data_IF_474332833047
#
_entry.id   IF_474332833047
#
_cell.length_a   1.000
_cell.length_b   1.000
_cell.length_c   1.000
_cell.angle_alpha   90.00
_cell.angle_beta   90.00
_cell.angle_gamma   90.00
#
_symmetry.space_group_name_H-M   'P 1'
#
loop_
_entity.id
_entity.type
_entity.pdbx_description
1 polymer ?
#
# COMPACT_ATOMS: atom_id res chain seq x y z
N UNK A 1 58.17 29.67 12.38
CA UNK A 1 56.70 29.82 12.97
C UNK A 1 55.99 28.95 13.14
N UNK A 2 55.98 27.89 14.06
CA UNK A 2 54.90 26.90 14.56
C UNK A 2 53.83 27.30 15.13
N UNK A 3 53.12 27.04 14.35
CA UNK A 3 51.73 26.93 15.09
C UNK A 3 51.61 26.01 16.00
N UNK A 4 50.62 26.75 17.53
CA UNK A 4 50.58 25.92 18.43
C UNK A 4 49.13 25.18 18.51
N UNK A 5 49.63 24.02 19.21
CA UNK A 5 48.43 22.35 19.32
C UNK A 5 47.44 23.40 20.59
N UNK A 6 46.29 22.68 20.22
CA UNK A 6 45.35 22.93 21.28
C UNK A 6 45.05 22.00 22.34
N UNK A 7 45.80 22.46 23.33
CA UNK A 7 45.48 21.53 24.78
C UNK A 7 43.90 20.69 24.92
N UNK A 8 43.84 19.32 24.89
CA UNK A 8 42.66 19.01 25.12
C UNK A 8 42.46 18.87 27.20
N UNK A 9 41.74 19.71 27.42
CA UNK A 9 40.48 20.09 28.38
C UNK A 9 40.37 18.50 29.17
N UNK A 10 41.65 17.65 29.78
CA UNK A 10 40.63 16.68 30.61
C UNK A 10 40.53 16.82 31.58
N UNK A 11 39.49 17.76 32.65
CA UNK A 11 38.99 17.32 33.80
C UNK A 11 37.29 16.79 33.88
N UNK A 12 37.26 15.41 33.57
CA UNK A 12 36.06 14.88 34.29
C UNK A 12 36.36 14.56 35.84
N UNK A 13 36.10 15.46 36.55
CA UNK A 13 35.84 15.40 38.24
C UNK A 13 35.27 14.28 38.20
N UNK A 14 35.63 12.83 38.96
CA UNK A 14 35.11 11.59 39.46
C UNK A 14 33.38 11.87 40.14
N UNK A 15 32.82 11.21 39.21
CA UNK A 15 31.24 11.14 40.13
C UNK A 15 31.73 10.52 41.04
N UNK A 16 31.31 11.25 42.10
CA UNK A 16 30.98 10.73 43.34
C UNK A 16 30.08 9.68 43.78
N UNK A 17 29.86 8.06 43.35
CA UNK A 17 29.16 7.28 43.84
C UNK A 17 28.47 7.98 45.22
N UNK A 18 27.36 8.48 45.23
CA UNK A 18 26.80 8.79 46.53
C UNK A 18 26.07 7.08 46.78
N UNK A 19 26.48 6.69 48.04
CA UNK A 19 26.06 5.59 48.82
C UNK A 19 25.09 5.54 49.94
N UNK A 20 23.65 5.23 48.90
CA UNK A 20 22.75 5.55 49.41
C UNK A 20 22.61 4.56 51.11
N UNK A 21 22.16 5.20 52.04
CA UNK A 21 21.80 4.38 53.32
C UNK A 21 20.74 3.53 53.08
N UNK A 22 20.68 2.46 53.35
CA UNK A 22 19.54 1.30 53.07
C UNK A 22 18.48 1.71 53.28
N UNK A 23 17.62 3.14 54.38
CA UNK A 23 16.94 3.68 54.35
C UNK A 23 16.55 4.33 53.29
N UNK A 24 17.32 4.94 52.62
CA UNK A 24 16.85 5.97 51.30
C UNK A 24 16.74 4.78 50.27
N UNK A 25 17.61 4.17 50.06
CA UNK A 25 17.21 3.18 49.09
C UNK A 25 15.73 2.56 49.03
N UNK A 26 15.83 2.29 50.09
CA UNK A 26 14.01 2.08 50.79
C UNK A 26 12.92 2.79 50.23
N UNK A 27 13.29 3.85 50.51
CA UNK A 27 12.43 4.78 50.66
C UNK A 27 12.46 5.26 48.80
N UNK A 28 12.98 5.10 47.90
CA UNK A 28 13.23 5.31 46.79
C UNK A 28 12.67 5.03 45.53
N UNK A 29 12.79 3.01 46.32
CA UNK A 29 11.85 1.83 45.49
C UNK A 29 10.71 1.78 46.27
N UNK A 30 10.48 2.50 47.09
CA UNK A 30 8.42 2.63 47.56
C UNK A 30 8.38 3.84 46.35
N UNK A 31 9.00 4.75 46.08
CA UNK A 31 8.52 5.80 45.34
C UNK A 31 8.35 5.36 43.90
N UNK A 32 9.30 4.65 43.72
CA UNK A 32 9.11 4.22 42.50
C UNK A 32 8.38 3.55 41.77
N UNK A 33 7.80 2.59 43.15
CA UNK A 33 6.42 1.83 42.75
C UNK A 33 5.21 2.51 42.94
N UNK A 34 5.25 3.51 43.83
CA UNK A 34 3.77 3.89 43.66
C UNK A 34 3.30 5.41 42.92
N UNK A 35 4.95 6.04 42.15
CA UNK A 35 4.78 6.59 41.11
C UNK A 35 4.76 5.79 39.66
N UNK A 36 4.59 4.54 39.33
CA UNK A 36 4.37 3.94 38.30
C UNK A 36 3.21 4.30 38.11
N UNK A 37 2.88 4.64 36.41
CA UNK A 37 1.66 4.72 35.52
C UNK A 37 0.91 3.26 35.08
N UNK A 38 1.85 1.82 35.25
CA UNK A 38 1.84 0.64 35.35
C UNK A 38 1.40 -0.08 35.81
N UNK A 39 0.67 -0.60 35.90
CA UNK A 39 0.08 -1.45 37.45
C UNK A 39 1.43 -2.81 38.02
N UNK A 40 1.55 -2.27 39.00
CA UNK A 40 2.47 -2.89 39.86
C UNK A 40 1.63 -3.87 40.79
N UNK A 41 2.35 -5.06 40.62
CA UNK A 41 1.72 -6.34 41.85
C UNK A 41 2.82 -7.04 42.38
N UNK A 42 2.21 -7.53 43.45
CA UNK A 42 3.25 -8.65 43.94
C UNK A 42 1.85 -9.56 44.21
N UNK A 43 1.80 -11.23 43.75
CA UNK A 43 0.98 -12.05 44.58
C UNK A 43 1.99 -12.88 44.72
N UNK A 44 0.68 -14.19 45.34
CA UNK A 44 0.96 -15.20 46.10
C UNK A 44 1.31 -16.17 44.74
N UNK A 45 1.32 -17.40 44.91
CA UNK A 45 1.24 -18.94 43.79
C UNK A 45 -0.31 -19.11 44.11
N UNK A 46 -1.21 -18.78 45.73
CA UNK A 46 -1.92 -19.41 45.29
C UNK A 46 -3.73 -18.34 44.70
N UNK A 47 -2.89 -16.98 43.89
CA UNK A 47 -2.95 -16.25 42.76
C UNK A 47 -3.84 -14.95 43.66
N UNK A 48 -3.28 -14.66 44.85
CA UNK A 48 -3.89 -13.47 45.74
C UNK A 48 -3.10 -12.39 45.51
N UNK A 49 -3.14 -11.12 45.55
CA UNK A 49 -2.37 -10.24 45.29
C UNK A 49 -2.56 -9.41 46.89
N UNK A 50 -0.41 -9.61 47.25
CA UNK A 50 -0.11 -9.30 48.44
C UNK A 50 0.02 -7.50 48.75
N UNK A 51 0.44 -7.10 47.37
CA UNK A 51 0.63 -5.49 47.09
C UNK A 51 0.55 -5.13 45.99
N UNK A 52 -0.15 -3.78 45.55
CA UNK A 52 -0.62 -3.37 44.13
C UNK A 52 0.03 -1.87 44.58
N UNK A 53 0.32 -1.00 43.91
CA UNK A 53 0.55 0.28 43.41
C UNK A 53 -1.11 1.37 42.96
N UNK A 54 -0.73 2.74 42.98
CA UNK A 54 -2.13 3.03 43.19
C UNK A 54 -2.52 3.37 41.96
N UNK A 55 -2.01 2.80 40.56
CA UNK A 55 -2.33 2.79 39.14
C UNK A 55 -3.36 1.48 38.82
N UNK A 56 -3.84 0.40 39.57
CA UNK A 56 -4.32 -0.98 39.82
C UNK A 56 -5.83 0.19 40.18
N UNK A 57 -6.16 1.23 41.47
CA UNK A 57 -7.12 1.64 41.33
C UNK A 57 -7.89 2.72 40.22
N UNK A 58 -6.49 3.61 39.98
CA UNK A 58 -7.08 4.42 38.97
C UNK A 58 -7.36 3.84 37.47
N UNK A 59 -6.63 2.67 37.11
CA UNK A 59 -7.38 1.95 35.78
C UNK A 59 -8.58 1.19 35.96
N UNK A 60 -8.48 0.02 37.47
CA UNK A 60 -9.94 -0.67 37.15
C UNK A 60 -10.91 0.07 38.16
N UNK A 61 -10.38 1.05 39.09
CA UNK A 61 -11.50 1.56 40.24
C UNK A 61 -11.86 0.60 41.03
N UNK A 62 -11.32 -0.16 41.39
CA UNK A 62 -11.26 -0.97 42.79
C UNK A 62 -10.37 -0.37 43.66
N UNK A 63 -10.73 -0.51 44.96
CA UNK A 63 -9.57 0.07 46.70
C UNK A 63 -8.93 -1.36 45.96
N UNK A 64 -7.35 -0.93 47.33
CA UNK A 64 -6.69 -1.96 46.90
C UNK A 64 -7.14 -3.13 48.05
N UNK A 65 -7.68 -2.72 48.93
CA UNK A 65 -8.77 -4.22 50.31
C UNK A 65 -9.53 -4.94 49.60
N UNK A 66 -10.47 -4.66 48.46
CA UNK A 66 -11.31 -5.28 47.10
C UNK A 66 -10.53 -5.74 46.39
N UNK A 67 -9.20 -5.40 45.74
CA UNK A 67 -8.33 -6.06 45.06
C UNK A 67 -7.46 -7.53 46.00
N UNK A 68 -7.57 -7.17 47.12
CA UNK A 68 -6.24 -8.17 47.52
C UNK A 68 -7.47 -9.13 48.38
N UNK A 69 -8.50 -8.76 48.54
CA UNK A 69 -9.73 -9.61 49.23
C UNK A 69 -10.04 -11.11 48.37
N UNK A 70 -9.86 -10.92 46.85
CA UNK A 70 -9.94 -11.86 46.17
C UNK A 70 -9.14 -12.61 45.10
N UNK A 71 -8.91 -13.88 45.07
CA UNK A 71 -7.85 -13.75 44.23
C UNK A 71 -8.49 -13.30 42.36
N UNK A 72 -6.38 -12.92 41.88
CA UNK A 72 -6.98 -12.25 40.67
C UNK A 72 -7.78 -12.46 39.30
N UNK A 73 -7.72 -13.89 39.36
CA UNK A 73 -8.73 -14.26 38.30
C UNK A 73 -10.22 -14.26 38.59
N UNK A 74 -10.62 -14.13 39.77
CA UNK A 74 -12.18 -13.46 39.98
C UNK A 74 -12.29 -11.89 39.33
N UNK A 75 -11.14 -11.31 39.25
CA UNK A 75 -10.92 -10.03 38.16
C UNK A 75 -11.02 -10.22 36.63
N UNK A 76 -10.88 -11.70 36.38
CA UNK A 76 -10.48 -11.80 34.84
C UNK A 76 -11.67 -12.07 33.99
N UNK A 77 -11.95 -12.00 32.98
CA UNK A 77 -12.95 -12.34 32.04
C UNK A 77 -13.13 -13.21 31.84
N UNK A 78 -14.39 -13.73 31.54
CA UNK A 78 -14.65 -15.28 32.13
C UNK A 78 -13.91 -16.11 30.88
N UNK A 79 -13.97 -15.46 29.44
CA UNK A 79 -13.38 -16.19 28.47
C UNK A 79 -11.81 -16.33 28.33
N UNK A 80 -11.33 -15.68 29.38
CA UNK A 80 -9.90 -15.56 29.77
C UNK A 80 -9.63 -16.17 30.47
N UNK A 81 -10.00 -16.80 31.55
CA UNK A 81 -10.03 -17.38 32.74
C UNK A 81 -8.67 -19.18 32.54
N UNK A 82 -9.53 -19.40 31.51
CA UNK A 82 -8.65 -21.05 31.44
C UNK A 82 -7.46 -20.78 31.06
N UNK A 83 -7.02 -19.45 30.13
CA UNK A 83 -5.34 -19.29 29.41
C UNK A 83 -5.05 -18.32 30.59
N UNK A 84 -5.65 -17.62 31.62
CA UNK A 84 -4.67 -16.82 32.69
C UNK A 84 -4.39 -17.84 33.73
N UNK A 85 -5.07 -18.67 33.90
CA UNK A 85 -4.22 -20.19 34.88
C UNK A 85 -3.59 -20.94 34.39
N UNK A 86 -3.65 -21.10 32.77
CA UNK A 86 -3.17 -21.77 32.05
C UNK A 86 -1.07 -20.96 32.29
N UNK A 87 -1.21 -19.95 31.97
CA UNK A 87 -0.17 -18.89 31.92
C UNK A 87 0.59 -18.68 33.53
N UNK A 88 -0.16 -18.58 34.34
CA UNK A 88 0.11 -19.09 36.26
C UNK A 88 0.78 -20.11 36.22
N UNK A 89 0.38 -21.18 36.00
CA UNK A 89 1.07 -22.48 36.05
C UNK A 89 2.05 -22.43 35.06
N UNK A 90 2.40 -21.80 34.22
CA UNK A 90 3.92 -22.30 33.51
C UNK A 90 4.72 -21.29 34.42
N UNK A 91 4.34 -19.79 35.42
CA UNK A 91 5.06 -19.30 35.43
C UNK A 91 5.68 -19.66 36.89
N UNK A 92 4.85 -20.26 37.28
CA UNK A 92 5.03 -21.02 39.22
C UNK A 92 5.65 -22.48 38.48
N UNK A 93 5.95 -23.06 37.27
CA UNK A 93 6.87 -24.28 37.14
C UNK A 93 8.36 -23.63 36.39
N UNK A 94 8.63 -22.00 36.62
CA UNK A 94 9.75 -21.25 36.15
C UNK A 94 9.52 -20.98 34.87
N UNK A 95 8.99 -20.65 34.09
CA UNK A 95 8.90 -19.78 33.02
C UNK A 95 8.07 -18.42 33.19
N UNK A 96 9.08 -17.50 32.67
CA UNK A 96 8.75 -16.45 32.70
C UNK A 96 7.26 -16.38 32.10
N UNK A 97 6.40 -14.99 32.67
CA UNK A 97 5.13 -14.31 31.42
C UNK A 97 6.18 -13.00 30.80
N UNK A 98 5.69 -13.24 29.54
CA UNK A 98 6.32 -12.43 28.55
C UNK A 98 5.15 -11.99 27.77
N UNK A 99 4.69 -10.89 27.53
CA UNK A 99 3.47 -10.79 26.40
C UNK A 99 1.91 -11.25 26.78
N UNK A 100 2.02 -11.65 27.84
CA UNK A 100 0.82 -12.37 28.40
C UNK A 100 -0.44 -11.00 27.74
N UNK A 101 -1.23 -11.37 27.34
CA UNK A 101 -2.37 -10.55 27.32
C UNK A 101 -4.15 -11.08 27.57
N UNK A 102 -4.57 -10.07 28.33
CA UNK A 102 -6.05 -10.83 28.87
C UNK A 102 -7.20 -9.40 29.26
N UNK A 103 -8.65 -9.78 29.52
CA UNK A 103 -9.31 -8.69 30.11
C UNK A 103 -9.84 -8.81 31.43
N UNK A 104 -9.32 -7.89 32.08
CA UNK A 104 -9.87 -7.38 33.71
C UNK A 104 -11.30 -6.45 33.67
N UNK A 105 -11.97 -7.50 34.41
CA UNK A 105 -13.12 -6.54 34.96
C UNK A 105 -12.96 -5.21 35.67
N UNK A 106 -13.57 -3.87 35.19
CA UNK A 106 -13.44 -3.07 36.07
C UNK A 106 -14.54 -2.80 37.12
N UNK A 107 -14.53 -2.28 38.04
CA UNK A 107 -15.42 -1.68 39.25
C UNK A 107 -16.65 -1.29 38.32
N UNK A 108 -16.87 -0.51 37.16
CA UNK A 108 -18.33 -0.14 36.55
C UNK A 108 -18.70 -0.92 35.82
N UNK A 109 -18.13 -2.54 35.78
CA UNK A 109 -18.22 -3.58 34.90
C UNK A 109 -17.80 -3.57 33.70
N UNK A 110 -17.35 -2.45 33.42
CA UNK A 110 -16.31 -2.22 31.27
C UNK A 110 -15.50 -3.62 32.05
N UNK A 111 -14.79 -3.53 30.40
CA UNK A 111 -13.35 -4.65 30.74
C UNK A 111 -12.51 -3.77 29.93
N UNK A 112 -11.06 -3.98 30.56
CA UNK A 112 -9.53 -3.24 29.91
C UNK A 112 -8.85 -4.62 29.75
N UNK A 113 -8.20 -4.37 28.69
CA UNK A 113 -7.46 -5.12 28.22
C UNK A 113 -5.78 -4.98 29.00
N UNK A 114 -5.33 -5.58 29.42
CA UNK A 114 -3.94 -5.84 29.99
C UNK A 114 -2.92 -6.43 29.93
N UNK A 115 -2.01 -6.52 29.21
CA UNK A 115 -0.62 -6.95 29.02
C UNK A 115 0.30 -6.83 29.93
N UNK A 116 1.33 -8.77 30.32
CA UNK A 116 1.53 -8.58 31.76
C UNK A 116 2.97 -8.70 31.09
N UNK A 117 3.78 -8.78 32.41
CA UNK A 117 5.34 -9.01 32.49
C UNK A 117 5.21 -9.74 33.94
N UNK A 118 5.54 -10.92 34.16
CA UNK A 118 5.55 -11.27 35.14
C UNK A 118 6.93 -12.35 35.54
N UNK A 119 7.34 -12.21 36.31
CA UNK A 119 8.15 -13.26 37.40
C UNK A 119 8.62 -14.00 38.71
N UNK A 120 8.66 -15.35 38.24
CA UNK A 120 8.51 -15.75 40.04
C UNK A 120 9.53 -16.05 40.66
N UNK A 121 9.49 -15.06 41.83
CA UNK A 121 10.89 -15.93 42.92
C UNK A 121 10.00 -16.85 43.75
N UNK A 122 11.06 -18.25 43.39
CA UNK A 122 10.59 -19.55 44.47
C UNK A 122 11.32 -19.53 45.70
N UNK A 123 12.38 -18.25 45.66
CA UNK A 123 12.83 -18.46 47.73
C UNK A 123 11.88 -17.89 48.27
N UNK A 124 10.87 -16.69 47.73
CA UNK A 124 9.81 -16.30 48.77
C UNK A 124 8.30 -16.73 48.11
N UNK A 125 8.41 -17.75 47.39
CA UNK A 125 6.95 -18.23 46.67
C UNK A 125 5.91 -16.89 46.09
N UNK A 126 7.01 -15.50 46.04
CA UNK A 126 5.94 -14.59 45.14
C UNK A 126 5.96 -14.38 43.92
N UNK A 127 5.43 -13.49 43.32
CA UNK A 127 5.22 -13.76 42.02
C UNK A 127 4.99 -11.63 41.97
N UNK A 128 5.95 -11.75 40.77
CA UNK A 128 6.69 -10.03 40.48
C UNK A 128 6.19 -9.99 39.40
N UNK A 129 5.02 -8.82 39.33
CA UNK A 129 4.25 -8.76 37.73
C UNK A 129 4.19 -6.88 37.62
N UNK A 130 3.91 -6.81 36.14
CA UNK A 130 3.86 -5.44 35.58
C UNK A 130 2.08 -5.67 34.70
N UNK A 131 1.24 -4.94 34.68
CA UNK A 131 0.20 -4.86 33.91
C UNK A 131 0.71 -3.25 33.07
N UNK A 132 0.37 -3.60 31.98
CA UNK A 132 0.01 -2.36 31.02
C UNK A 132 -1.62 -2.31 30.64
N UNK A 133 -2.51 -1.15 30.88
CA UNK A 133 -3.34 -0.98 30.11
C UNK A 133 -3.16 -0.79 28.95
N UNK A 134 -3.49 -1.63 27.70
CA UNK A 134 -3.80 -1.69 26.39
C UNK A 134 -4.83 -1.64 25.71
N UNK A 135 -6.28 -1.02 26.23
CA UNK A 135 -7.47 -0.80 25.87
C UNK A 135 -7.56 -0.09 24.86
N UNK A 136 -6.95 1.17 24.43
CA UNK A 136 -6.61 2.18 23.53
C UNK A 136 -6.07 1.54 21.98
N UNK A 137 -4.41 0.83 22.76
CA UNK A 137 -4.24 0.23 21.71
C UNK A 137 -5.31 -1.10 20.66
N UNK A 138 -5.52 -1.56 21.65
CA UNK A 138 -6.70 -2.62 21.21
C UNK A 138 -8.06 -1.79 20.42
N UNK A 139 -8.68 -1.19 20.52
CA UNK A 139 -9.52 -0.33 20.19
C UNK A 139 -9.55 0.37 18.91
N UNK A 140 -7.90 0.89 18.44
CA UNK A 140 -7.22 0.95 17.85
C UNK A 140 -6.89 0.30 16.15
N UNK A 141 -6.63 -0.76 16.59
CA UNK A 141 -5.92 -1.94 16.00
C UNK A 141 -7.56 -2.66 15.55
N UNK A 142 -8.51 -2.14 16.33
CA UNK A 142 -9.93 -3.25 15.95
C UNK A 142 -10.49 -1.84 15.28
N UNK A 143 -10.56 -0.65 15.22
CA UNK A 143 -11.02 0.57 14.19
C UNK A 143 -10.09 0.07 12.79
N UNK A 144 -8.96 0.07 12.63
CA UNK A 144 -8.24 -0.27 11.17
C UNK A 144 -8.65 -1.17 10.90
N UNK A 145 -8.66 -2.59 11.25
CA UNK A 145 -9.14 -3.64 10.68
C UNK A 145 -10.56 -3.38 10.44
N UNK A 146 -11.59 -2.82 10.59
CA UNK A 146 -13.17 -3.09 10.12
C UNK A 146 -13.10 -1.49 9.48
N UNK A 147 -12.30 -0.66 9.53
CA UNK A 147 -12.37 0.39 8.61
C UNK A 147 -11.41 0.18 6.94
N UNK A 148 -10.26 -0.96 7.56
CA UNK A 148 -9.77 -1.57 6.38
C UNK A 148 -10.52 -2.55 5.37
N UNK A 149 -11.76 -3.33 6.10
CA UNK A 149 -12.50 -4.50 5.65
C UNK A 149 -13.54 -3.13 4.86
N UNK A 150 -14.14 -2.61 5.64
CA UNK A 150 -15.17 -1.49 5.03
C UNK A 150 -14.83 -0.72 3.66
N UNK A 151 -13.56 -0.22 3.42
CA UNK A 151 -12.90 0.54 2.33
C UNK A 151 -12.70 -0.70 1.22
N UNK A 152 -12.21 -2.05 1.48
CA UNK A 152 -12.09 -3.16 0.62
C UNK A 152 -13.69 -3.49 -0.40
N UNK A 153 -14.33 -3.44 0.87
CA UNK A 153 -15.67 -4.14 0.07
C UNK A 153 -16.61 -2.42 -0.59
N UNK A 154 -16.20 -1.27 -0.51
CA UNK A 154 -16.42 -0.25 -1.01
C UNK A 154 -15.86 -0.23 -2.76
N UNK A 155 -14.66 -0.97 -2.50
CA UNK A 155 -14.17 -0.43 -3.95
C UNK A 155 -14.36 -1.93 -4.21
N UNK A 156 -14.81 -3.12 -4.21
CA UNK A 156 -15.30 -4.08 -5.11
C UNK A 156 -16.54 -3.35 -5.30
N UNK A 157 -17.08 -3.19 -4.92
CA UNK A 157 -18.95 -2.85 -5.18
C UNK A 157 -18.53 -1.82 -6.59
N UNK A 158 -17.66 -0.49 -6.44
CA UNK A 158 -17.59 0.04 -7.34
C UNK A 158 -16.83 -0.18 -8.70
N UNK A 159 -16.37 -1.17 -8.23
CA UNK A 159 -15.56 -1.65 -9.12
C UNK A 159 -16.72 -2.81 -10.25
N UNK A 160 -17.16 -3.31 -9.63
CA UNK A 160 -18.61 -4.06 -10.16
C UNK A 160 -19.29 -3.38 -10.67
N UNK A 161 -19.55 -2.05 -10.06
CA UNK A 161 -20.90 -1.24 -10.65
C UNK A 161 -20.30 -0.76 -11.96
N UNK A 162 -18.73 -0.73 -12.22
CA UNK A 162 -18.15 0.39 -13.06
C UNK A 162 -18.14 -1.17 -14.45
N UNK A 163 -17.85 -2.09 -13.77
CA UNK A 163 -18.06 -2.98 -14.72
C UNK A 163 -19.37 -3.55 -15.50
N UNK A 164 -20.14 -3.63 -14.89
CA UNK A 164 -21.66 -3.69 -15.30
C UNK A 164 -22.32 -2.56 -15.99
N UNK A 165 -21.91 -1.50 -15.40
CA UNK A 165 -22.15 -0.41 -15.99
C UNK A 165 -21.59 0.07 -18.04
N UNK A 166 -20.41 -0.40 -17.41
CA UNK A 166 -19.82 -0.38 -18.75
C UNK A 166 -20.08 -1.13 -19.82
N UNK A 167 -19.95 -2.62 -19.47
CA UNK A 167 -20.46 -3.46 -20.84
C UNK A 167 -22.15 -3.05 -21.22
N UNK A 168 -23.37 -2.60 -20.26
CA UNK A 168 -24.19 -2.34 -21.12
C UNK A 168 -24.48 -1.27 -21.49
N UNK A 169 -23.71 0.26 -21.58
CA UNK A 169 -22.95 1.00 -22.37
C UNK A 169 -22.58 0.24 -23.80
N UNK A 170 -21.56 -0.11 -24.36
CA UNK A 170 -20.83 -1.19 -24.85
C UNK A 170 -21.85 -1.44 -26.23
N UNK A 171 -22.91 -2.09 -25.42
CA UNK A 171 -23.88 -2.49 -26.74
C UNK A 171 -24.26 -1.74 -27.70
N UNK A 172 -25.27 -0.60 -26.40
CA UNK A 172 -25.62 0.17 -27.80
C UNK A 172 -25.16 0.94 -28.61
N UNK A 173 -23.71 1.02 -27.89
CA UNK A 173 -22.80 2.12 -28.89
C UNK A 173 -21.90 1.43 -30.24
N UNK A 174 -21.86 0.16 -30.25
CA UNK A 174 -21.46 -0.71 -30.91
C UNK A 174 -22.61 -1.24 -31.92
N UNK A 175 -24.24 -1.18 -31.51
CA UNK A 175 -24.93 -0.72 -32.83
C UNK A 175 -25.53 0.47 -33.34
N UNK A 176 -24.85 1.55 -32.65
CA UNK A 176 -25.19 2.57 -33.32
C UNK A 176 -23.74 2.96 -34.17
N UNK A 177 -22.96 3.01 -34.13
CA UNK A 177 -21.57 2.31 -34.75
C UNK A 177 -21.99 1.51 -35.83
N UNK A 178 -22.21 0.55 -35.54
CA UNK A 178 -23.10 -0.52 -36.66
C UNK A 178 -23.96 -0.17 -37.99
N UNK A 179 -24.73 0.79 -37.45
CA UNK A 179 -26.01 1.27 -38.34
C UNK A 179 -25.39 2.36 -39.32
N UNK A 180 -24.73 3.33 -38.54
CA UNK A 180 -23.94 4.59 -39.43
C UNK A 180 -22.97 4.42 -40.19
N UNK A 181 -22.09 3.16 -39.59
CA UNK A 181 -21.41 2.77 -40.90
C UNK A 181 -22.37 2.03 -42.47
N UNK A 182 -23.45 1.13 -41.79
CA UNK A 182 -24.18 0.68 -43.28
C UNK A 182 -25.19 1.66 -43.79
N UNK A 183 -25.24 2.78 -43.16
CA UNK A 183 -25.73 4.07 -43.54
C UNK A 183 -24.81 4.74 -44.70
N UNK A 184 -23.73 5.33 -44.34
CA UNK A 184 -22.60 5.61 -45.06
C UNK A 184 -21.95 4.27 -46.45
N UNK A 185 -22.15 3.60 -46.29
CA UNK A 185 -22.17 2.29 -47.10
C UNK A 185 -22.97 1.96 -48.09
N UNK A 186 -24.53 1.96 -47.59
CA UNK A 186 -25.29 2.05 -48.89
C UNK A 186 -25.69 3.02 -49.17
N UNK A 187 -25.48 4.67 -48.72
CA UNK A 187 -26.27 5.41 -49.16
C UNK A 187 -25.30 6.40 -49.70
N UNK A 188 -23.49 5.95 -49.42
CA UNK A 188 -22.66 6.79 -50.62
C UNK A 188 -22.44 7.54 -51.29
N UNK A 189 -23.21 7.37 -51.92
CA UNK A 189 -23.31 8.21 -53.56
C UNK A 189 -24.60 8.37 -53.46
N UNK A 190 -25.41 8.86 -52.47
CA UNK A 190 -26.80 9.38 -52.58
C UNK A 190 -26.52 10.83 -51.42
N UNK A 191 -25.55 10.49 -50.16
CA UNK A 191 -25.42 11.55 -49.18
C UNK A 191 -24.65 12.48 -49.89
N UNK A 192 -24.99 14.09 -49.92
CA UNK A 192 -24.10 15.31 -50.18
C UNK A 192 -22.84 14.78 -49.35
N UNK A 193 -22.15 16.13 -49.28
CA UNK A 193 -20.71 15.96 -48.71
C UNK A 193 -20.76 16.52 -46.87
N UNK A 194 -22.22 17.20 -46.25
CA UNK A 194 -22.50 17.41 -45.37
C UNK A 194 -22.47 16.11 -44.38
N UNK A 195 -23.55 15.43 -45.16
CA UNK A 195 -24.36 14.14 -44.49
C UNK A 195 -23.16 13.01 -44.41
N UNK A 196 -22.13 13.04 -45.11
CA UNK A 196 -20.64 12.08 -45.15
C UNK A 196 -19.80 12.83 -44.24
N UNK A 197 -20.20 14.00 -43.89
CA UNK A 197 -19.28 14.34 -42.59
C UNK A 197 -19.79 14.30 -41.25
N UNK A 198 -21.16 14.61 -41.51
CA UNK A 198 -22.35 14.32 -39.80
C UNK A 198 -22.39 12.79 -39.42
N UNK A 199 -21.99 11.45 -40.59
CA UNK A 199 -21.91 10.71 -39.97
C UNK A 199 -20.38 10.10 -40.08
N UNK A 200 -19.48 10.67 -40.34
CA UNK A 200 -18.44 10.33 -39.86
C UNK A 200 -17.82 10.89 -38.53
N UNK A 201 -18.63 11.91 -38.19
CA UNK A 201 -18.54 12.51 -36.86
C UNK A 201 -19.26 11.63 -35.95
N UNK A 202 -19.76 10.96 -36.68
CA UNK A 202 -20.67 10.44 -35.40
C UNK A 202 -20.35 8.55 -34.99
N UNK A 203 -19.31 8.31 -36.35
CA UNK A 203 -19.10 6.97 -36.09
C UNK A 203 -18.17 7.59 -35.08
N UNK A 204 -17.01 8.52 -35.41
CA UNK A 204 -15.45 8.62 -34.63
C UNK A 204 -16.36 9.08 -33.07
N UNK A 205 -17.07 9.62 -32.91
CA UNK A 205 -17.69 9.95 -31.45
C UNK A 205 -18.48 8.23 -30.74
N UNK A 206 -18.64 7.53 -31.53
CA UNK A 206 -19.28 6.10 -30.87
C UNK A 206 -17.92 5.17 -30.69
N UNK A 207 -17.11 5.40 -31.60
CA UNK A 207 -15.65 4.69 -31.47
C UNK A 207 -14.75 5.22 -30.18
N UNK A 208 -15.37 6.43 -29.83
CA UNK A 208 -14.31 7.35 -28.81
C UNK A 208 -14.93 6.81 -27.22
N UNK A 209 -16.46 6.77 -27.51
CA UNK A 209 -16.91 5.99 -26.28
C UNK A 209 -16.83 4.78 -26.11
N UNK A 210 -16.80 3.96 -26.57
CA UNK A 210 -15.99 2.49 -26.82
C UNK A 210 -15.10 2.62 -26.25
N UNK A 211 -13.92 3.03 -26.68
CA UNK A 211 -12.76 2.74 -26.02
C UNK A 211 -12.47 3.83 -24.69
N UNK A 212 -13.20 5.16 -24.88
CA UNK A 212 -13.35 5.27 -22.87
C UNK A 212 -13.79 4.52 -21.92
N UNK A 213 -14.79 3.40 -22.47
CA UNK A 213 -15.57 2.61 -21.74
C UNK A 213 -14.32 1.38 -21.60
N UNK A 214 -14.08 0.69 -22.49
CA UNK A 214 -12.97 -0.01 -22.78
C UNK A 214 -11.62 0.22 -21.48
N UNK A 215 -11.01 1.75 -21.80
CA UNK A 215 -10.12 1.83 -20.81
C UNK A 215 -10.66 1.91 -19.30
N UNK A 216 -11.31 2.45 -18.96
CA UNK A 216 -12.37 2.53 -17.55
C UNK A 216 -12.42 1.12 -17.21
N UNK A 217 -13.06 0.08 -18.05
CA UNK A 217 -12.84 -1.62 -17.67
C UNK A 217 -11.78 -1.83 -17.39
N UNK A 218 -10.39 -1.44 -18.03
CA UNK A 218 -9.19 -1.84 -17.80
C UNK A 218 -8.90 -1.53 -16.91
N UNK A 219 -8.59 -0.32 -15.89
CA UNK A 219 -8.59 0.35 -14.87
C UNK A 219 -9.26 -0.30 -14.16
N UNK A 220 -10.50 -0.36 -13.79
CA UNK A 220 -11.64 -1.77 -13.15
C UNK A 220 -10.90 -2.81 -12.41
N UNK A 221 -10.38 -3.85 -13.69
CA UNK A 221 -9.93 -5.23 -13.70
C UNK A 221 -8.24 -4.94 -13.06
N UNK A 222 -7.38 -3.94 -13.13
CA UNK A 222 -6.50 -4.01 -12.53
C UNK A 222 -6.33 -4.58 -10.71
N UNK A 223 -7.30 -3.46 -10.47
CA UNK A 223 -7.65 -3.63 -9.18
C UNK A 223 -8.33 -4.94 -8.53
N UNK A 224 -9.11 -5.41 -9.14
CA UNK A 224 -10.24 -6.54 -8.92
C UNK A 224 -9.54 -8.16 -9.53
N UNK A 225 -8.78 -8.22 -10.56
CA UNK A 225 -7.98 -9.54 -10.92
C UNK A 225 -7.03 -9.66 -10.25
N UNK A 226 -7.58 -10.62 -9.62
CA UNK A 226 -6.38 -11.29 -8.70
C UNK A 226 -5.65 -12.96 -9.24
N UNK A 227 -5.08 -12.34 -10.57
CA UNK A 227 -4.24 -13.35 -10.94
C UNK A 227 -3.00 -13.10 -10.16
N UNK A 228 -1.81 -14.74 -10.01
CA UNK A 228 -0.88 -15.17 -9.71
C UNK A 228 -0.11 -14.48 -10.27
N UNK A 229 0.57 -13.75 -9.15
CA UNK A 229 2.21 -13.42 -10.10
C UNK A 229 3.26 -14.63 -10.66
N UNK A 230 3.41 -14.52 -12.02
CA UNK A 230 4.39 -15.59 -12.32
C UNK A 230 5.41 -15.06 -13.24
N UNK A 231 6.70 -15.82 -13.40
CA UNK A 231 7.78 -15.49 -13.97
C UNK A 231 7.01 -15.12 -15.58
N UNK A 232 7.43 -14.42 -16.11
CA UNK A 232 7.17 -13.60 -17.40
C UNK A 232 8.79 -13.21 -18.09
N UNK A 233 8.60 -13.88 -19.08
CA UNK A 233 9.52 -12.96 -19.95
C UNK A 233 9.07 -11.43 -20.58
N UNK A 234 9.40 -10.58 -20.72
CA UNK A 234 9.67 -9.25 -20.94
C UNK A 234 10.13 -9.26 -22.43
N UNK A 235 10.81 -10.18 -22.68
CA UNK A 235 11.41 -10.28 -24.04
C UNK A 235 10.25 -10.37 -25.11
N UNK A 236 9.70 -11.96 -24.30
CA UNK A 236 8.51 -12.10 -24.96
C UNK A 236 7.19 -11.33 -25.44
N UNK A 237 6.94 -10.21 -24.42
CA UNK A 237 5.92 -9.69 -24.54
C UNK A 237 6.12 -8.48 -25.06
N UNK A 238 7.88 -7.57 -24.87
CA UNK A 238 7.58 -6.91 -26.29
C UNK A 238 7.42 -7.02 -27.69
N UNK A 239 7.91 -8.30 -27.67
CA UNK A 239 7.66 -8.58 -29.35
C UNK A 239 5.38 -8.74 -29.56
N UNK A 240 5.32 -8.95 -29.02
CA UNK A 240 3.83 -9.37 -28.74
C UNK A 240 2.98 -8.37 -28.44
N UNK A 241 3.59 -6.84 -28.10
CA UNK A 241 3.60 -6.01 -28.16
C UNK A 241 3.33 -5.07 -29.42
N UNK A 242 4.33 -5.25 -30.11
CA UNK A 242 5.60 -4.76 -30.78
C UNK A 242 4.03 -5.04 -32.10
N UNK A 243 4.35 -6.52 -32.13
CA UNK A 243 3.33 -7.11 -33.44
C UNK A 243 1.81 -6.54 -33.20
N UNK A 244 1.05 -6.49 -32.07
CA UNK A 244 -0.17 -5.70 -32.34
C UNK A 244 0.00 -4.51 -32.55
N UNK A 245 1.00 -3.48 -32.64
CA UNK A 245 0.61 -2.23 -32.82
C UNK A 245 1.81 -2.42 -34.39
N UNK A 246 1.93 -3.14 -35.02
CA UNK A 246 2.76 -3.74 -36.27
C UNK A 246 2.16 -2.43 -36.90
N UNK A 247 0.48 -2.25 -37.22
CA UNK A 247 0.14 -1.39 -38.34
C UNK A 247 0.23 0.20 -38.04
N UNK A 248 0.30 0.14 -36.95
CA UNK A 248 0.17 1.87 -36.13
C UNK A 248 1.99 2.09 -36.67
N UNK A 249 2.85 1.02 -35.86
CA UNK A 249 4.37 1.10 -36.23
C UNK A 249 4.73 1.71 -38.16
N UNK A 250 4.01 0.69 -38.51
CA UNK A 250 4.56 1.19 -40.67
C UNK A 250 3.68 2.53 -41.02
N UNK A 251 2.42 2.37 -40.36
CA UNK A 251 2.03 3.75 -40.25
C UNK A 251 2.50 5.12 -40.17
N UNK A 252 3.53 5.05 -39.17
CA UNK A 252 4.38 5.96 -38.54
C UNK A 252 5.69 5.82 -39.26
N UNK A 253 6.07 5.02 -40.08
CA UNK A 253 7.62 4.95 -40.23
C UNK A 253 8.26 4.71 -38.94
N UNK A 254 8.19 4.40 -37.73
CA UNK A 254 8.47 4.27 -36.61
C UNK A 254 9.78 2.73 -36.33
N UNK A 255 10.88 3.18 -35.92
CA UNK A 255 11.34 1.87 -35.73
C UNK A 255 11.70 2.03 -34.22
N UNK A 256 11.64 0.87 -33.87
CA UNK A 256 11.33 0.19 -32.18
C UNK A 256 12.29 -0.73 -32.17
N UNK A 257 13.13 -0.80 -31.28
CA UNK A 257 14.20 -1.17 -30.52
C UNK A 257 13.97 -1.74 -29.29
N UNK A 258 14.83 -2.61 -28.45
CA UNK A 258 15.21 -2.87 -27.19
C UNK A 258 16.07 -3.38 -26.83
N UNK A 259 16.74 -2.95 -25.55
CA UNK A 259 17.90 -4.29 -24.74
C UNK A 259 17.36 -5.56 -24.34
N UNK A 260 18.43 -6.16 -23.77
CA UNK A 260 17.88 -7.57 -23.35
C UNK A 260 17.16 -7.33 -22.37
N UNK A 261 15.94 -7.47 -22.36
CA UNK A 261 14.75 -7.07 -21.48
C UNK A 261 14.40 -8.75 -20.47
N UNK A 262 14.21 -8.41 -19.33
CA UNK A 262 14.64 -9.59 -18.55
C UNK A 262 13.33 -10.45 -18.03
N UNK A 263 13.43 -11.52 -17.18
CA UNK A 263 12.34 -12.18 -16.54
C UNK A 263 11.69 -11.71 -15.55
N UNK A 264 10.61 -11.37 -15.21
CA UNK A 264 10.33 -10.67 -13.82
C UNK A 264 9.39 -11.07 -13.33
N UNK A 265 8.37 -11.26 -12.18
CA UNK A 265 7.37 -12.26 -11.72
C UNK A 265 6.18 -10.90 -11.69
N UNK A 266 5.28 -11.10 -12.26
CA UNK A 266 4.02 -10.17 -12.88
C UNK A 266 2.68 -11.09 -13.25
N UNK A 267 2.22 -9.96 -13.96
CA UNK A 267 1.11 -10.42 -14.36
C UNK A 267 1.24 -9.97 -16.12
N UNK A 268 1.26 -11.08 -17.01
CA UNK A 268 1.78 -11.37 -18.37
C UNK A 268 0.82 -9.99 -19.02
N UNK A 269 -0.70 -10.21 -18.88
CA UNK A 269 -1.56 -9.51 -19.74
C UNK A 269 -1.22 -8.10 -19.07
N UNK A 270 -1.13 -7.71 -18.02
CA UNK A 270 -1.02 -6.39 -17.28
C UNK A 270 0.61 -5.69 -18.05
N UNK A 271 1.54 -6.58 -17.89
CA UNK A 271 2.85 -6.09 -18.48
C UNK A 271 2.95 -6.29 -19.36
N UNK A 272 2.05 -7.03 -20.73
CA UNK A 272 2.04 -6.28 -22.07
C UNK A 272 1.01 -4.94 -22.55
N UNK A 273 -0.05 -4.93 -21.42
CA UNK A 273 -0.96 -3.62 -21.79
C UNK A 273 0.35 -2.35 -21.27
N UNK A 274 0.93 -2.48 -20.69
CA UNK A 274 1.98 -1.57 -20.02
C UNK A 274 2.93 -1.12 -21.49
N UNK A 275 3.86 -1.64 -21.79
CA UNK A 275 4.07 -1.89 -23.14
C UNK A 275 3.63 -1.54 -24.06
N UNK A 276 2.23 -1.67 -24.32
CA UNK A 276 2.19 -1.44 -25.21
C UNK A 276 0.83 -0.11 -25.29
N UNK A 277 0.22 0.28 -23.98
CA UNK A 277 0.04 1.99 -24.17
C UNK A 277 1.11 2.71 -23.90
N UNK A 278 2.59 2.26 -23.75
CA UNK A 278 3.32 3.06 -23.25
C UNK A 278 4.13 3.40 -24.97
N UNK A 279 4.03 2.55 -25.83
CA UNK A 279 4.93 2.32 -27.00
C UNK A 279 3.49 3.01 -27.85
N UNK A 280 2.55 2.73 -28.09
CA UNK A 280 1.35 3.67 -28.59
C UNK A 280 1.37 5.03 -28.22
N UNK A 281 1.77 5.63 -27.37
CA UNK A 281 1.66 7.01 -27.10
C UNK A 281 2.69 7.44 -27.49
N UNK A 282 4.08 6.62 -27.41
CA UNK A 282 5.13 7.29 -27.99
C UNK A 282 4.44 7.52 -30.21
N UNK A 283 3.98 6.45 -30.39
CA UNK A 283 3.17 6.39 -31.69
C UNK A 283 2.72 8.07 -32.44
N UNK A 284 1.67 8.59 -30.74
CA UNK A 284 0.84 9.03 -30.90
C UNK A 284 1.16 10.60 -30.72
N UNK A 285 2.43 10.25 -30.19
CA UNK A 285 2.82 11.87 -29.75
C UNK A 285 3.99 12.08 -30.56
N UNK A 286 4.58 11.83 -31.33
CA UNK A 286 5.28 11.92 -32.50
C UNK A 286 5.75 13.19 -32.90
N UNK A 287 7.02 13.49 -33.31
CA UNK A 287 7.29 14.88 -33.61
C UNK A 287 7.67 14.61 -34.87
N UNK A 288 7.88 15.90 -35.79
CA UNK A 288 8.12 15.95 -37.00
C UNK A 288 8.87 15.06 -37.60
N UNK A 289 9.89 14.37 -37.29
CA UNK A 289 11.02 13.44 -37.54
C UNK A 289 10.42 12.05 -37.58
N UNK A 290 11.58 11.19 -38.15
CA UNK A 290 11.44 9.80 -38.15
C UNK A 290 10.94 9.43 -36.70
N UNK A 291 10.14 8.43 -36.39
CA UNK A 291 9.62 7.55 -34.92
C UNK A 291 10.90 6.93 -34.53
N UNK A 292 11.72 6.98 -32.84
CA UNK A 292 12.18 6.20 -32.68
C UNK A 292 11.61 5.74 -31.31
N UNK A 293 11.68 4.59 -30.76
CA UNK A 293 11.23 3.76 -30.05
C UNK A 293 12.04 2.89 -28.89
N UNK A 294 12.47 2.71 -28.18
CA UNK A 294 13.38 2.48 -27.78
C UNK A 294 13.04 1.98 -26.08
N UNK A 295 13.30 0.51 -25.77
CA UNK A 295 12.69 -0.30 -24.23
C UNK A 295 14.10 -0.44 -23.91
N UNK A 296 14.21 0.06 -22.66
CA UNK A 296 15.74 -0.38 -22.01
C UNK A 296 15.12 -1.16 -20.50
N UNK A 297 16.39 -2.04 -19.97
CA UNK A 297 16.03 -2.45 -18.43
C UNK A 297 17.27 -1.98 -17.48
N UNK A 298 17.26 -1.90 -16.69
CA UNK A 298 18.61 -2.30 -15.91
C UNK A 298 17.99 -2.64 -14.43
N UNK A 299 19.37 -3.59 -14.27
CA UNK A 299 19.04 -3.84 -12.78
C UNK A 299 19.19 -2.83 -11.20
N UNK A 300 18.15 -3.12 -10.56
CA UNK A 300 18.22 -2.18 -9.61
C UNK A 300 18.43 -2.88 -8.04
N UNK A 301 18.82 -2.49 -7.18
CA UNK A 301 18.89 -3.31 -5.81
C UNK A 301 17.55 -3.68 -5.36
N UNK A 302 17.50 -4.80 -5.58
CA UNK A 302 15.63 -5.34 -5.48
C UNK A 302 14.66 -5.12 -6.45
N UNK A 303 14.78 -4.36 -7.28
CA UNK A 303 13.81 -4.50 -8.70
C UNK A 303 14.75 -4.44 -10.07
N UNK A 304 14.28 -4.24 -10.93
CA UNK A 304 14.16 -3.96 -12.22
C UNK A 304 13.73 -2.38 -12.85
N UNK A 305 14.03 -2.07 -13.13
CA UNK A 305 13.88 -0.40 -13.70
C UNK A 305 13.93 -0.58 -15.26
N UNK A 306 12.68 -0.25 -15.62
CA UNK A 306 12.27 -0.33 -17.12
C UNK A 306 12.34 1.07 -17.72
N UNK A 307 12.84 1.42 -19.35
CA UNK A 307 12.62 2.88 -19.81
C UNK A 307 12.07 2.37 -20.82
N UNK A 308 10.91 2.91 -21.22
CA UNK A 308 10.33 3.30 -22.69
C UNK A 308 10.48 5.16 -23.27
N UNK A 309 11.32 4.74 -24.20
CA UNK A 309 11.96 6.23 -24.68
C UNK A 309 11.51 6.29 -26.20
N UNK A 310 10.64 7.77 -26.25
CA UNK A 310 10.57 8.27 -27.43
C UNK A 310 11.27 9.59 -27.77
N UNK A 311 11.47 9.82 -29.35
CA UNK A 311 11.49 11.36 -29.70
C UNK A 311 10.91 12.00 -30.34
N UNK A 312 9.59 12.25 -29.71
CA UNK A 312 8.11 12.86 -29.58
C UNK A 312 8.24 14.28 -29.31
N UNK A 313 7.31 14.85 -29.34
CA UNK A 313 7.08 16.00 -28.58
C UNK A 313 7.28 16.34 -27.72
N UNK A 314 7.73 15.22 -26.83
CA UNK A 314 7.83 16.07 -25.21
C UNK A 314 6.65 16.30 -24.58
N UNK A 315 6.87 16.62 -22.87
CA UNK A 315 6.07 16.72 -22.16
C UNK A 315 6.78 18.21 -21.32
N UNK A 316 6.03 18.98 -20.84
CA UNK A 316 6.43 20.17 -19.84
C UNK A 316 6.41 19.60 -18.82
N UNK A 317 7.51 19.76 -18.00
CA UNK A 317 7.60 19.70 -16.70
C UNK A 317 6.75 19.77 -15.54
N UNK A 318 5.80 20.89 -15.76
CA UNK A 318 4.57 20.85 -14.69
C UNK A 318 3.31 20.17 -15.17
N UNK A 319 3.08 19.41 -16.14
CA UNK A 319 2.43 18.34 -16.43
C UNK A 319 2.52 16.96 -15.76
N UNK A 320 4.42 16.49 -15.58
CA UNK A 320 4.57 15.14 -14.74
C UNK A 320 3.88 14.33 -14.37
N UNK A 321 3.21 14.97 -13.41
CA UNK A 321 2.15 14.55 -11.69
C UNK A 321 0.94 14.56 -12.52
N UNK A 322 0.44 15.26 -13.68
CA UNK A 322 -0.93 14.92 -14.19
C UNK A 322 -0.81 14.13 -15.06
N UNK A 323 -0.25 13.76 -16.10
CA UNK A 323 -0.16 12.99 -17.34
C UNK A 323 -0.85 11.66 -16.80
N UNK A 324 -0.71 11.43 -15.63
CA UNK A 324 -1.17 9.67 -14.70
C UNK A 324 -2.40 9.95 -14.49
N UNK A 325 -2.80 11.16 -14.15
CA UNK A 325 -4.55 11.35 -14.04
C UNK A 325 -5.04 11.14 -14.96
N UNK A 326 -6.74 10.52 -14.45
CA UNK A 326 -7.37 9.68 -15.25
C UNK A 326 -8.19 10.85 -16.33
N UNK A 327 -8.79 10.59 -17.28
CA UNK A 327 -9.14 12.14 -18.47
C UNK A 327 -8.32 13.00 -18.38
N UNK A 328 -6.96 13.07 -17.87
CA UNK A 328 -5.80 13.88 -18.22
C UNK A 328 -5.40 14.37 -19.74
N UNK A 329 -5.34 14.99 -20.66
CA UNK A 329 -5.20 15.51 -21.61
C UNK A 329 -4.34 16.87 -22.08
N UNK A 330 -3.22 16.93 -22.76
CA UNK A 330 -2.38 17.72 -22.67
C UNK A 330 -2.68 18.50 -23.82
N UNK A 331 -3.58 18.50 -24.61
CA UNK A 331 -3.83 19.10 -26.01
C UNK A 331 -4.96 19.15 -26.39
N UNK A 332 -5.61 19.81 -27.15
CA UNK A 332 -6.80 20.31 -27.71
C UNK A 332 -7.38 18.77 -28.12
N UNK A 333 -8.78 18.89 -28.68
CA UNK A 333 -9.56 18.03 -29.29
C UNK A 333 -9.62 17.69 -30.86
N UNK A 334 -8.81 18.51 -31.29
CA UNK A 334 -8.38 18.32 -32.85
C UNK A 334 -7.30 18.10 -33.15
N UNK A 335 -6.16 17.55 -32.69
CA UNK A 335 -5.24 17.36 -33.18
C UNK A 335 -4.47 15.85 -32.74
N UNK A 336 -5.22 15.47 -31.92
CA UNK A 336 -4.49 13.80 -31.10
C UNK A 336 -5.76 13.03 -30.93
N UNK A 337 -5.86 11.93 -31.12
CA UNK A 337 -6.97 10.90 -30.94
C UNK A 337 -5.95 10.43 -29.15
N UNK A 338 -7.05 10.10 -28.22
CA UNK A 338 -7.02 9.41 -27.24
C UNK A 338 -7.67 9.75 -26.12
N UNK A 339 -8.21 9.12 -25.30
CA UNK A 339 -9.03 8.87 -24.14
C UNK A 339 -8.25 9.46 -22.93
N UNK A 340 -7.40 9.52 -22.99
CA UNK A 340 -6.44 10.36 -21.29
C UNK A 340 -6.88 9.05 -20.16
N UNK A 341 -6.85 8.02 -20.39
CA UNK A 341 -6.94 6.78 -19.37
C UNK A 341 -5.68 6.09 -19.61
N UNK A 342 -4.94 5.75 -20.71
CA UNK A 342 -3.73 5.16 -20.92
C UNK A 342 -2.53 5.10 -19.97
N UNK A 343 -2.44 6.32 -19.73
CA UNK A 343 -1.43 6.09 -18.43
C UNK A 343 -1.71 6.28 -17.34
N UNK A 344 -2.80 6.71 -16.80
CA UNK A 344 -3.37 6.09 -15.69
C UNK A 344 -3.35 4.67 -15.27
N UNK A 345 -3.67 3.82 -15.96
CA UNK A 345 -3.69 2.67 -16.61
C UNK A 345 -2.39 2.28 -16.28
N UNK A 346 -0.80 2.49 -16.94
CA UNK A 346 0.19 1.92 -16.42
C UNK A 346 0.52 2.46 -15.39
N UNK A 347 0.43 3.56 -14.56
CA UNK A 347 0.63 3.73 -12.94
C UNK A 347 0.06 2.72 -12.30
N UNK A 348 -1.56 2.59 -11.99
CA UNK A 348 -2.47 1.68 -11.77
C UNK A 348 -1.35 0.29 -11.60
N UNK A 349 -0.98 -0.39 -12.57
CA UNK A 349 -0.48 -1.50 -13.68
C UNK A 349 0.75 -1.60 -12.34
N UNK A 350 1.65 -0.73 -12.53
CA UNK A 350 3.01 -0.64 -11.85
C UNK A 350 2.86 -0.71 -10.29
N UNK A 351 1.90 0.01 -10.18
CA UNK A 351 1.44 0.24 -8.79
C UNK A 351 0.96 -1.19 -7.36
N UNK A 352 0.19 -1.37 -8.68
CA UNK A 352 -0.26 -3.46 -8.38
C UNK A 352 1.16 -4.04 -8.31
N UNK A 353 2.00 -4.31 -9.07
CA UNK A 353 3.42 -5.16 -8.75
C UNK A 353 3.94 -4.51 -7.87
N UNK A 354 3.86 -3.60 -6.70
CA UNK A 354 4.38 -3.07 -5.77
C UNK A 354 5.62 -1.73 -6.67
N UNK A 355 5.57 -1.64 -7.81
CA UNK A 355 6.19 -0.64 -8.68
C UNK A 355 6.47 1.00 -8.38
N UNK A 356 6.79 1.62 -9.29
CA UNK A 356 6.46 3.32 -9.13
C UNK A 356 7.06 3.66 -10.33
N UNK A 357 6.48 4.58 -11.21
CA UNK A 357 6.40 4.96 -12.83
C UNK A 357 6.46 6.69 -12.59
N UNK A 358 7.81 6.85 -13.50
CA UNK A 358 7.70 8.27 -13.51
C UNK A 358 8.03 8.56 -14.81
N UNK A 359 8.46 10.18 -15.13
CA UNK A 359 8.94 10.66 -16.72
C UNK A 359 9.70 11.60 -16.70
N UNK A 360 10.89 11.06 -17.25
CA UNK A 360 11.30 12.29 -17.74
C UNK A 360 11.54 12.86 -19.56
N UNK A 361 11.19 14.12 -19.58
CA UNK A 361 11.09 14.59 -20.51
C UNK A 361 11.44 16.40 -20.78
N UNK A 362 12.26 16.62 -22.33
CA UNK A 362 12.00 18.46 -22.45
C UNK A 362 11.28 18.27 -23.87
N UNK A 363 10.38 19.40 -23.19
CA UNK A 363 9.74 19.66 -25.05
C UNK A 363 10.79 19.46 -25.95
N UNK A 364 10.06 19.02 -27.12
CA UNK A 364 10.93 19.17 -28.79
C UNK A 364 11.73 18.16 -28.87
N UNK A 365 12.23 17.16 -27.54
CA UNK A 365 12.68 16.39 -27.79
C UNK A 365 12.63 14.64 -27.16
N UNK A 366 11.67 14.74 -27.03
CA UNK A 366 10.82 14.21 -26.57
C UNK A 366 10.45 13.00 -24.93
N UNK A 367 10.10 12.13 -24.84
CA UNK A 367 10.26 11.63 -23.54
C UNK A 367 10.45 10.07 -23.41
N UNK A 368 11.16 10.03 -22.14
CA UNK A 368 11.26 8.53 -21.13
C UNK A 368 10.39 8.33 -19.80
N UNK A 369 9.79 7.25 -20.41
CA UNK A 369 8.74 6.96 -19.31
C UNK A 369 9.74 5.83 -18.33
N UNK A 370 9.69 5.73 -17.06
CA UNK A 370 9.88 5.28 -16.26
C UNK A 370 9.67 4.37 -15.55
N UNK A 371 9.92 2.80 -15.15
CA UNK A 371 8.80 2.14 -14.13
C UNK A 371 9.78 1.20 -13.47
N UNK A 372 9.64 0.79 -12.06
CA UNK A 372 10.21 -0.28 -11.15
C UNK A 372 9.45 -1.18 -10.94
N UNK A 373 9.78 -2.35 -11.06
CA UNK A 373 9.20 -4.09 -10.88
C UNK A 373 10.01 -4.87 -10.11
N UNK A 374 9.63 -4.81 -8.47
CA UNK A 374 10.58 -5.45 -7.45
C UNK A 374 10.87 -6.67 -7.95
N UNK A 375 11.68 -7.62 -6.97
CA UNK A 375 11.55 -9.13 -7.39
C UNK A 375 10.89 -9.48 -6.49
N UNK A 376 10.10 -9.08 -5.49
CA UNK A 376 9.26 -9.70 -4.14
C UNK A 376 7.83 -8.97 -4.42
N UNK A 377 6.90 -9.22 -3.96
CA UNK A 377 5.66 -8.56 -3.77
C UNK A 377 5.67 -8.07 -2.34
N UNK A 378 5.65 -6.92 -2.11
CA UNK A 378 5.38 -6.19 -0.61
C UNK A 378 4.48 -6.86 -0.03
N UNK A 379 4.11 -7.73 1.34
CA UNK A 379 3.31 -8.61 1.61
C UNK A 379 3.38 -9.99 2.26
N UNK A 380 4.83 -10.38 1.31
CA UNK A 380 4.31 -12.21 1.78
C UNK A 380 5.37 -12.24 2.52
N UNK A 381 5.54 -11.57 4.31
CA UNK A 381 6.30 -12.02 5.45
C UNK A 381 5.80 -13.36 5.85
N UNK A 382 6.48 -14.65 5.58
CA UNK A 382 6.42 -15.76 6.33
C UNK A 382 5.87 -15.75 7.93
#
# INVERSE_FOLDING_TARGET
>A
MHPASPRLLTDAAPMRKKTHSPGELQQELVKFFEMSIDMLCIADFNGCFKRINPAWQATLGFTTEELCAAPYVDFVHPDDRDATLAEAARLTAGTDTILFENRYRCKDGSYKWLLWHAHADFQTNLIYAVARDITERKRAEDMLKATAAELTRSNDELSQFAYVASHDLQEPLRMVASFLQLIEKRYHGVLDEDGKKFIHFAVDGAKRMQALIQDLLSLSRVQTGVRPLVPVDCAKIFRDASDNLRIAIAEADATVTCDSLPEIVGDNVQIAQLFQNLMDNAIKFRGTGAVRIHVGAVRRPGAWEFSVSDNGMGIEPQFFDRVFGIFQRLQTREQLSGTGIGLAVCKKIVEHHGGKIWIESDPGRGATFFFTIPDKKPGTSG
#
